data_IF_673837743070
#
_entry.id   IF_673837743070
#
_cell.length_a   1.000
_cell.length_b   1.000
_cell.length_c   1.000
_cell.angle_alpha   90.00
_cell.angle_beta   90.00
_cell.angle_gamma   90.00
#
_symmetry.space_group_name_H-M   'P 1'
#
loop_
_entity.id
_entity.type
_entity.pdbx_description
1 polymer ?
#
# COMPACT_ATOMS: atom_id res chain seq x y z
N UNK A 1 -30.03 -16.16 -2.51
CA UNK A 1 -30.16 -15.65 -4.44
C UNK A 1 -28.87 -15.07 -4.32
N UNK A 2 -28.78 -15.69 -5.77
CA UNK A 2 -27.23 -14.92 -6.62
C UNK A 2 -27.92 -13.52 -7.42
N UNK A 3 -27.95 -12.35 -7.49
CA UNK A 3 -28.62 -11.56 -8.65
C UNK A 3 -28.46 -11.87 -9.49
N UNK A 4 -29.02 -11.85 -10.73
CA UNK A 4 -28.93 -11.56 -12.25
C UNK A 4 -27.48 -11.07 -12.74
N UNK A 5 -26.92 -11.50 -13.78
CA UNK A 5 -26.42 -10.74 -14.45
C UNK A 5 -26.38 -9.28 -14.95
N UNK A 6 -27.94 -9.26 -15.28
CA UNK A 6 -28.30 -7.79 -15.40
C UNK A 6 -27.86 -6.98 -14.20
N UNK A 7 -28.79 -7.11 -13.06
CA UNK A 7 -28.19 -6.54 -11.52
C UNK A 7 -26.88 -6.55 -11.16
N UNK A 8 -25.96 -7.18 -11.81
CA UNK A 8 -24.53 -7.27 -11.45
C UNK A 8 -24.45 -6.12 -12.17
N UNK A 9 -24.54 -6.43 -13.22
CA UNK A 9 -23.93 -5.23 -14.23
C UNK A 9 -24.31 -3.83 -13.57
N UNK A 10 -25.88 -3.78 -13.65
CA UNK A 10 -26.10 -2.14 -13.11
C UNK A 10 -25.05 -1.76 -11.78
N UNK A 11 -25.13 -3.02 -10.91
CA UNK A 11 -24.34 -2.52 -9.43
C UNK A 11 -22.96 -2.11 -9.94
N UNK A 12 -22.14 -2.46 -10.82
CA UNK A 12 -20.74 -2.34 -11.00
C UNK A 12 -20.77 -0.66 -11.60
N UNK A 13 -21.69 -0.35 -13.06
CA UNK A 13 -21.91 0.49 -13.47
C UNK A 13 -22.13 1.58 -12.17
N UNK A 14 -23.17 1.45 -11.40
CA UNK A 14 -23.33 2.50 -10.56
C UNK A 14 -22.00 2.79 -9.64
N UNK A 15 -21.32 1.93 -9.00
CA UNK A 15 -20.30 1.42 -8.40
C UNK A 15 -18.96 2.69 -9.19
N UNK A 16 -19.00 2.08 -10.29
CA UNK A 16 -17.84 2.89 -11.16
C UNK A 16 -18.18 4.43 -11.17
N UNK A 17 -19.19 5.04 -11.48
CA UNK A 17 -19.82 6.10 -11.14
C UNK A 17 -19.59 6.88 -10.15
N UNK A 18 -19.69 6.00 -8.92
CA UNK A 18 -19.57 6.36 -6.70
C UNK A 18 -18.32 6.66 -7.34
N UNK A 19 -17.35 5.73 -7.44
CA UNK A 19 -15.62 6.25 -7.55
C UNK A 19 -15.54 7.17 -8.36
N UNK A 20 -16.30 7.65 -9.46
CA UNK A 20 -15.52 8.84 -10.51
C UNK A 20 -15.62 9.64 -9.04
N UNK A 21 -16.99 10.21 -8.80
CA UNK A 21 -17.41 10.99 -8.21
C UNK A 21 -16.40 11.24 -7.12
N UNK A 22 -15.94 10.17 -6.13
CA UNK A 22 -15.65 10.51 -5.21
C UNK A 22 -13.76 11.11 -5.51
N UNK A 23 -13.55 10.58 -6.71
CA UNK A 23 -12.37 11.18 -7.01
C UNK A 23 -12.46 12.63 -7.26
N UNK A 24 -13.24 12.91 -8.02
CA UNK A 24 -13.96 14.22 -8.54
C UNK A 24 -14.20 15.14 -7.44
N UNK A 25 -13.45 14.68 -5.74
CA UNK A 25 -14.22 15.51 -4.50
C UNK A 25 -15.67 15.24 -4.32
N UNK A 26 -16.57 15.14 -4.97
CA UNK A 26 -18.35 14.61 -4.52
C UNK A 26 -18.37 14.54 -3.17
N UNK A 27 -19.12 14.84 -2.47
CA UNK A 27 -19.21 13.97 -0.65
C UNK A 27 -20.88 12.89 -1.11
N UNK A 28 -20.10 12.26 0.00
CA UNK A 28 -21.37 10.94 -0.09
C UNK A 28 -22.66 11.36 -0.07
N UNK A 29 -23.40 12.40 0.37
CA UNK A 29 -24.83 12.56 0.58
C UNK A 29 -24.92 13.35 -0.83
N UNK A 30 -24.58 13.84 -2.00
CA UNK A 30 -24.81 14.28 -3.24
C UNK A 30 -24.79 12.92 -4.28
N UNK A 31 -23.59 11.80 -3.85
CA UNK A 31 -23.56 10.63 -4.18
C UNK A 31 -24.58 9.54 -3.97
N UNK A 32 -25.25 10.08 -3.19
CA UNK A 32 -26.46 8.95 -2.74
C UNK A 32 -27.83 9.62 -3.40
N UNK A 33 -27.95 10.46 -3.53
CA UNK A 33 -29.16 11.07 -4.05
C UNK A 33 -28.69 10.85 -5.66
N UNK A 34 -27.63 11.18 -6.41
CA UNK A 34 -27.37 11.15 -8.10
C UNK A 34 -27.24 9.57 -8.22
N UNK A 35 -27.20 8.77 -7.42
CA UNK A 35 -26.82 7.40 -7.59
C UNK A 35 -28.03 6.66 -7.21
N UNK A 36 -28.90 7.05 -6.51
CA UNK A 36 -30.47 7.07 -6.27
C UNK A 36 -29.72 5.61 -5.21
N UNK A 37 -29.02 5.82 -4.51
CA UNK A 37 -28.76 5.12 -3.02
C UNK A 37 -29.57 5.46 -1.97
N UNK A 38 -29.91 4.13 -1.01
CA UNK A 38 -31.22 4.78 0.38
C UNK A 38 -30.63 5.91 0.90
N UNK A 39 -29.41 5.97 1.26
CA UNK A 39 -28.97 7.01 2.12
C UNK A 39 -27.42 7.18 2.07
N UNK A 40 -26.65 7.97 2.77
CA UNK A 40 -25.00 8.49 2.61
C UNK A 40 -24.45 7.31 3.05
N UNK A 41 -25.21 6.51 4.21
CA UNK A 41 -24.12 5.61 4.92
C UNK A 41 -24.54 4.20 4.30
N UNK A 42 -25.64 3.92 3.43
CA UNK A 42 -25.69 2.80 2.22
C UNK A 42 -24.46 2.93 0.35
N UNK A 43 -24.61 4.39 0.55
CA UNK A 43 -23.56 4.60 -0.28
C UNK A 43 -21.88 4.79 -0.38
N UNK A 44 -21.87 4.81 0.73
CA UNK A 44 -20.27 4.64 1.85
C UNK A 44 -19.93 3.24 2.16
N UNK A 45 -20.89 2.57 2.76
CA UNK A 45 -20.77 1.23 2.35
C UNK A 45 -20.72 0.37 1.55
N UNK A 46 -21.52 0.68 0.43
CA UNK A 46 -21.44 -0.07 -0.99
C UNK A 46 -20.16 0.11 -1.72
N UNK A 47 -19.37 1.34 -1.48
CA UNK A 47 -18.47 1.87 -2.06
C UNK A 47 -16.90 1.30 -1.25
N UNK A 48 -17.03 1.15 -0.04
CA UNK A 48 -15.99 0.48 0.36
C UNK A 48 -16.06 -1.14 -0.25
N UNK A 49 -17.28 -1.42 -0.08
CA UNK A 49 -17.06 -2.80 -0.15
C UNK A 49 -16.56 -2.72 -1.52
N UNK A 50 -17.10 -2.37 -2.80
CA UNK A 50 -16.64 -2.85 -4.03
C UNK A 50 -15.08 -2.30 -3.99
N UNK A 51 -14.39 -1.87 -3.30
CA UNK A 51 -13.01 -1.23 -3.06
C UNK A 51 -12.27 -2.48 -2.79
N UNK A 52 -13.12 -2.86 -1.07
CA UNK A 52 -12.55 -4.27 -0.67
C UNK A 52 -12.45 -5.48 -1.59
N UNK A 53 -13.21 -5.67 -2.59
CA UNK A 53 -13.55 -6.21 -3.63
C UNK A 53 -12.43 -6.57 -4.65
N UNK A 54 -12.39 -5.25 -5.15
CA UNK A 54 -11.43 -4.87 -5.91
C UNK A 54 -10.12 -5.22 -5.14
N UNK A 55 -9.80 -4.74 -4.32
CA UNK A 55 -8.34 -4.80 -3.77
C UNK A 55 -8.34 -6.48 -3.68
N UNK A 56 -9.34 -7.35 -3.13
CA UNK A 56 -8.80 -8.80 -3.17
C UNK A 56 -8.94 -9.66 -4.02
N UNK A 57 -9.42 -8.61 -5.29
CA UNK A 57 -9.57 -9.13 -6.92
C UNK A 57 -7.95 -8.79 -7.63
N UNK A 58 -7.19 -8.08 -7.25
CA UNK A 58 -6.53 -7.35 -7.71
C UNK A 58 -4.94 -8.69 -6.66
N UNK A 59 -5.43 -8.79 -5.47
CA UNK A 59 -4.26 -9.39 -4.69
C UNK A 59 -4.35 -11.01 -5.28
N UNK A 60 -5.68 -11.96 -5.86
CA UNK A 60 -5.51 -12.97 -6.37
C UNK A 60 -5.33 -13.06 -7.56
N UNK A 61 -5.12 -11.68 -8.52
CA UNK A 61 -4.29 -11.59 -9.97
C UNK A 61 -3.12 -11.51 -9.63
N UNK A 62 -2.26 -10.85 -8.37
CA UNK A 62 -0.72 -10.77 -8.32
C UNK A 62 -0.35 -12.35 -7.69
N UNK A 63 -1.26 -13.00 -7.34
CA UNK A 63 -1.16 -14.41 -6.71
C UNK A 63 -0.73 -14.98 -8.00
N UNK A 64 -1.87 -15.03 -8.66
CA UNK A 64 -1.56 -15.77 -10.34
C UNK A 64 -0.72 -15.75 -10.85
N UNK A 65 0.11 -13.75 -11.12
CA UNK A 65 1.38 -13.58 -11.51
C UNK A 65 2.54 -14.33 -10.64
N UNK A 66 2.44 -14.39 -9.30
CA UNK A 66 3.45 -15.25 -9.00
C UNK A 66 3.77 -16.69 -9.06
N UNK A 67 2.86 -17.04 -9.12
CA UNK A 67 2.80 -18.58 -9.40
C UNK A 67 3.23 -19.12 -10.80
N UNK A 68 3.09 -18.03 -11.63
CA UNK A 68 3.39 -18.67 -13.06
C UNK A 68 5.06 -17.58 -13.09
N UNK A 69 5.55 -16.83 -12.19
CA UNK A 69 6.96 -16.63 -12.15
C UNK A 69 7.54 -17.59 -11.28
N UNK A 70 7.02 -18.17 -10.42
CA UNK A 70 7.61 -18.95 -9.12
C UNK A 70 8.03 -21.07 -10.36
N UNK A 71 6.94 -20.75 -11.17
CA UNK A 71 7.42 -22.15 -11.99
C UNK A 71 8.20 -21.50 -13.40
N UNK A 72 8.58 -20.79 -13.76
CA UNK A 72 9.47 -20.44 -14.09
C UNK A 72 10.98 -20.38 -14.33
N UNK A 73 10.92 -19.79 -12.63
CA UNK A 73 12.19 -20.03 -11.40
C UNK A 73 12.37 -21.52 -11.32
N UNK A 74 11.55 -22.73 -10.97
CA UNK A 74 11.64 -23.74 -11.20
C UNK A 74 11.87 -24.70 -12.26
N UNK A 75 11.69 -24.17 -13.40
CA UNK A 75 12.25 -24.56 -15.02
C UNK A 75 13.73 -24.39 -15.06
N UNK A 76 14.12 -23.53 -14.54
CA UNK A 76 14.99 -22.80 -14.57
C UNK A 76 16.07 -23.32 -13.54
N UNK A 77 15.67 -23.84 -12.28
CA UNK A 77 16.38 -24.33 -11.46
C UNK A 77 16.65 -25.89 -12.00
N UNK A 78 15.62 -26.49 -12.52
CA UNK A 78 15.66 -27.95 -12.95
C UNK A 78 16.69 -28.27 -13.86
N UNK A 79 17.15 -27.29 -14.97
CA UNK A 79 18.12 -26.94 -16.28
C UNK A 79 19.52 -27.08 -15.69
N UNK A 80 19.65 -26.75 -14.15
CA UNK A 80 21.22 -26.35 -13.86
C UNK A 80 21.37 -27.16 -12.58
N UNK A 81 20.41 -28.05 -11.98
CA UNK A 81 20.26 -28.67 -11.17
C UNK A 81 21.15 -29.81 -11.09
N UNK A 82 21.27 -30.68 -12.46
CA UNK A 82 22.22 -31.95 -12.52
C UNK A 82 23.60 -31.50 -13.02
N UNK A 83 24.05 -29.62 -13.07
CA UNK A 83 25.61 -29.52 -13.01
C UNK A 83 26.21 -29.20 -11.69
N UNK A 84 25.13 -28.65 -11.36
CA UNK A 84 25.51 -27.92 -9.67
C UNK A 84 25.69 -29.30 -8.88
N UNK A 85 24.49 -30.40 -8.73
CA UNK A 85 25.27 -31.60 -7.80
C UNK A 85 26.48 -32.40 -8.25
N UNK A 86 26.72 -31.98 -9.71
CA UNK A 86 28.44 -32.34 -10.29
C UNK A 86 29.41 -31.47 -9.31
N UNK A 87 29.07 -30.29 -8.54
CA UNK A 87 30.14 -29.77 -8.45
C UNK A 87 30.66 -28.19 -9.23
N UNK A 88 29.94 -28.01 -9.82
CA UNK A 88 30.30 -27.22 -11.32
C UNK A 88 29.74 -25.80 -10.14
N UNK A 89 30.69 -24.98 -10.03
CA UNK A 89 30.34 -23.97 -9.60
C UNK A 89 29.64 -23.08 -9.89
N UNK A 90 29.69 -22.95 -11.18
CA UNK A 90 28.89 -21.36 -12.17
C UNK A 90 27.15 -22.13 -11.52
N UNK A 91 27.07 -23.66 -12.09
CA UNK A 91 25.71 -23.88 -12.34
C UNK A 91 25.38 -23.78 -10.52
N UNK A 92 25.98 -24.28 -9.21
CA UNK A 92 25.74 -23.79 -8.01
C UNK A 92 25.61 -22.52 -7.68
N UNK A 93 26.23 -21.42 -7.84
CA UNK A 93 25.85 -20.02 -7.92
C UNK A 93 24.55 -19.80 -8.36
N UNK A 94 24.22 -20.65 -9.90
CA UNK A 94 23.30 -20.03 -10.75
C UNK A 94 21.81 -20.41 -9.83
N UNK A 95 21.86 -21.40 -9.70
CA UNK A 95 20.91 -22.50 -8.42
C UNK A 95 20.36 -21.57 -7.35
N UNK A 96 21.64 -21.05 -6.35
CA UNK A 96 21.52 -20.55 -5.19
C UNK A 96 20.85 -19.04 -5.95
N UNK A 97 20.79 -18.70 -6.76
CA UNK A 97 20.40 -17.38 -6.73
C UNK A 97 19.21 -17.59 -7.15
N UNK A 98 18.12 -18.22 -7.93
CA UNK A 98 17.46 -18.58 -8.27
C UNK A 98 16.49 -19.16 -7.32
N UNK A 99 16.64 -19.95 -6.36
CA UNK A 99 16.45 -19.99 -4.93
C UNK A 99 16.36 -19.03 -4.19
N UNK A 100 17.62 -17.67 -4.32
CA UNK A 100 17.08 -16.46 -3.26
C UNK A 100 15.56 -15.67 -4.23
N UNK A 101 15.74 -15.86 -4.81
CA UNK A 101 14.56 -15.20 -6.04
C UNK A 101 13.45 -15.48 -5.61
N UNK A 102 12.93 -16.76 -5.68
CA UNK A 102 11.88 -17.56 -5.30
C UNK A 102 11.48 -17.56 -3.48
N UNK A 103 12.73 -17.31 -3.08
CA UNK A 103 12.22 -16.90 -1.59
C UNK A 103 11.91 -15.44 -1.38
N UNK A 104 12.45 -14.60 -2.09
CA UNK A 104 11.94 -13.29 -2.19
C UNK A 104 10.25 -12.74 -2.89
N UNK A 105 10.11 -13.99 -4.00
CA UNK A 105 8.60 -13.79 -4.75
C UNK A 105 7.48 -14.28 -3.67
N UNK A 106 8.30 -15.32 -2.65
CA UNK A 106 7.09 -16.06 -2.09
C UNK A 106 7.23 -15.35 -0.44
N UNK A 107 7.77 -14.81 0.10
CA UNK A 107 8.44 -14.75 1.18
C UNK A 107 8.29 -15.26 2.69
N UNK A 108 9.21 -16.37 1.79
CA UNK A 108 9.91 -16.84 2.82
C UNK A 108 11.00 -16.82 3.71
N UNK A 109 11.92 -15.55 3.06
CA UNK A 109 12.59 -14.81 4.28
C UNK A 109 12.37 -14.63 5.53
N UNK A 110 12.66 -14.00 6.59
CA UNK A 110 12.63 -13.80 7.58
C UNK A 110 12.46 -12.14 7.36
N UNK A 111 11.88 -11.64 7.97
CA UNK A 111 11.24 -10.42 7.56
C UNK A 111 13.25 -9.55 8.29
N UNK A 112 13.38 -8.75 7.50
CA UNK A 112 14.49 -7.90 7.72
C UNK A 112 13.66 -6.70 8.89
N UNK A 113 14.16 -6.56 10.06
CA UNK A 113 13.40 -5.25 10.68
C UNK A 113 12.60 -4.68 10.35
N UNK A 114 11.21 -4.74 10.45
CA UNK A 114 10.80 -3.63 9.95
C UNK A 114 10.25 -3.00 11.49
N UNK A 115 10.48 -1.53 11.57
CA UNK A 115 10.35 -0.54 12.39
C UNK A 115 8.69 -0.12 11.87
N UNK A 116 7.77 -0.88 12.40
CA UNK A 116 6.49 -0.06 11.88
C UNK A 116 6.52 1.02 13.01
N UNK A 117 6.23 2.43 12.65
CA UNK A 117 6.33 3.72 13.13
C UNK A 117 4.99 3.49 13.23
N UNK A 118 3.79 3.35 14.31
CA UNK A 118 2.77 3.88 14.38
C UNK A 118 2.30 5.34 14.03
N UNK A 119 1.09 5.29 13.18
CA UNK A 119 0.68 6.66 13.52
C UNK A 119 0.61 7.58 14.56
N UNK A 120 0.32 7.27 15.09
CA UNK A 120 0.57 7.91 16.84
C UNK A 120 1.47 8.17 17.05
N UNK A 121 2.60 7.61 16.99
CA UNK A 121 4.07 7.34 17.35
C UNK A 121 4.63 8.86 16.59
N UNK A 122 4.27 8.98 15.02
CA UNK A 122 4.39 10.22 14.33
C UNK A 122 3.93 11.31 14.89
N UNK A 123 2.36 11.15 14.69
CA UNK A 123 2.06 12.48 15.45
C UNK A 123 2.61 13.11 16.48
N UNK A 124 2.80 11.92 17.63
CA UNK A 124 3.46 12.76 19.15
C UNK A 124 5.03 13.33 18.81
N UNK A 125 5.64 12.69 17.13
CA UNK A 125 6.84 13.27 17.02
C UNK A 125 6.86 14.46 16.69
N UNK A 126 5.62 14.73 15.48
CA UNK A 126 5.03 16.21 14.83
C UNK A 126 4.85 17.22 15.66
N UNK A 127 4.43 16.81 17.21
CA UNK A 127 4.19 17.77 18.18
C UNK A 127 5.36 18.07 19.02
N UNK A 128 6.43 17.11 19.16
CA UNK A 128 7.22 17.65 20.03
C UNK A 128 8.30 18.34 18.85
N UNK A 129 8.16 18.26 18.22
CA UNK A 129 9.24 18.81 17.16
C UNK A 129 8.57 20.21 16.51
N UNK A 130 6.99 20.31 17.16
CA UNK A 130 6.34 21.58 16.38
C UNK A 130 6.77 22.91 17.86
N UNK A 131 6.54 22.23 18.77
CA UNK A 131 7.04 22.48 20.34
C UNK A 131 8.44 23.43 20.19
N UNK A 132 9.53 22.27 19.99
CA UNK A 132 10.51 22.59 19.63
C UNK A 132 11.10 23.95 18.76
N UNK A 133 10.29 24.06 17.33
CA UNK A 133 10.19 24.93 16.78
C UNK A 133 10.17 26.85 16.96
N UNK A 134 8.65 26.38 18.04
CA UNK A 134 8.07 27.80 18.62
C UNK A 134 8.82 28.21 19.77
N UNK A 135 10.06 26.47 20.44
CA UNK A 135 10.62 27.26 21.26
C UNK A 135 12.09 28.11 20.93
N UNK A 136 12.76 27.45 19.66
CA UNK A 136 13.53 28.54 19.14
C UNK A 136 13.14 29.62 18.95
N UNK A 137 11.69 29.99 18.21
CA UNK A 137 11.39 31.10 17.00
C UNK A 137 11.39 32.11 18.58
N UNK A 138 11.39 31.80 20.01
CA UNK A 138 11.02 32.77 20.85
C UNK A 138 11.96 33.02 21.37
N UNK A 139 13.30 32.17 21.55
CA UNK A 139 14.52 32.27 22.08
C UNK A 139 14.81 32.80 20.44
N UNK A 140 14.94 33.00 19.35
CA UNK A 140 15.72 33.87 18.43
C UNK A 140 14.66 35.26 18.68
N UNK A 141 13.67 35.59 19.06
CA UNK A 141 12.94 37.04 19.04
C UNK A 141 13.51 37.80 20.60
N UNK A 142 14.32 37.05 21.83
CA UNK A 142 14.34 38.03 22.87
C UNK A 142 16.06 38.19 23.12
N UNK A 143 16.63 38.46 22.11
CA UNK A 143 17.82 39.09 21.92
C UNK A 143 17.87 40.16 22.63
N UNK A 144 18.79 40.72 23.57
CA UNK A 144 18.54 42.05 24.43
C UNK A 144 18.81 43.07 23.73
N UNK A 145 18.20 44.37 23.60
CA UNK A 145 18.86 45.54 22.74
C UNK A 145 20.17 45.70 23.51
N UNK A 146 21.04 45.64 23.31
CA UNK A 146 22.52 46.13 24.09
C UNK A 146 22.56 47.44 23.50
N UNK A 147 22.20 48.19 25.01
CA UNK A 147 22.64 49.57 25.31
C UNK A 147 23.68 50.16 24.65
N UNK A 148 24.17 50.83 24.11
CA UNK A 148 25.22 51.64 23.48
C UNK A 148 25.89 52.15 24.86
N UNK A 149 27.21 52.52 24.57
CA UNK A 149 27.93 53.28 25.62
C UNK A 149 27.68 54.60 25.72
N UNK A 150 28.01 55.73 26.45
CA UNK A 150 27.63 56.89 26.48
C UNK A 150 29.12 57.12 26.52
N UNK A 151 29.50 58.68 25.41
CA UNK A 151 30.33 59.00 24.63
C UNK A 151 31.69 59.76 26.23
#
# INVERSE_FOLDING_TARGET
>A
MVASKAQQAATAERRTKAIAMRLAGVDFETIAERLGYASRGAATKDLIRALEIRHAEQGAQAEVLRSVEAQRLDRLQAAAWALALQGDLKAIETVVRIIDRRCRLLGLDAPARMEVLSIDAIDEQIRLLTDQLAAADHEAGEAPATQGPPG
#
